data_IF_403235041470
#
_entry.id   IF_403235041470
#
_cell.length_a   1.000
_cell.length_b   1.000
_cell.length_c   1.000
_cell.angle_alpha   90.00
_cell.angle_beta   90.00
_cell.angle_gamma   90.00
#
_symmetry.space_group_name_H-M   'P 1'
#
loop_
_entity.id
_entity.type
_entity.pdbx_description
1 polymer ?
#
# COMPACT_ATOMS: atom_id res chain seq x y z
N UNK A 1 -5.46 12.83 51.67
CA UNK A 1 -6.13 11.73 50.53
C UNK A 1 -6.70 12.61 49.48
N UNK A 2 -7.57 13.87 49.48
CA UNK A 2 -8.25 14.00 48.91
C UNK A 2 -7.34 15.81 47.38
N UNK A 3 -6.27 15.14 47.87
CA UNK A 3 -5.11 16.76 47.06
C UNK A 3 -4.28 16.20 45.92
N UNK A 4 -4.30 14.41 46.32
CA UNK A 4 -3.70 13.93 45.42
C UNK A 4 -4.35 13.08 44.27
N UNK A 5 -5.34 12.40 44.80
CA UNK A 5 -6.13 12.46 44.06
C UNK A 5 -7.01 13.24 42.93
N UNK A 6 -7.15 14.48 43.44
CA UNK A 6 -7.28 15.69 42.30
C UNK A 6 -6.15 16.22 41.21
N UNK A 7 -4.67 15.79 41.51
CA UNK A 7 -3.72 15.80 40.99
C UNK A 7 -3.79 14.66 39.70
N UNK A 8 -3.98 13.46 40.47
CA UNK A 8 -3.91 12.23 39.72
C UNK A 8 -4.93 12.30 38.77
N UNK A 9 -6.29 12.78 38.70
CA UNK A 9 -7.83 13.00 38.30
C UNK A 9 -7.50 14.42 37.05
N UNK A 10 -6.43 14.99 37.82
CA UNK A 10 -6.11 16.14 36.44
C UNK A 10 -5.01 16.01 35.63
N UNK A 11 -3.82 15.20 36.11
CA UNK A 11 -3.11 14.27 35.07
C UNK A 11 -3.47 13.24 33.91
N UNK A 12 -4.91 12.77 34.35
CA UNK A 12 -5.62 11.62 33.67
C UNK A 12 -6.10 12.34 32.55
N UNK A 13 -6.80 13.38 33.07
CA UNK A 13 -7.70 14.37 31.88
C UNK A 13 -6.70 15.38 31.19
N UNK A 14 -5.66 15.38 31.98
CA UNK A 14 -4.82 16.20 30.50
C UNK A 14 -3.65 15.19 29.25
N UNK A 15 -4.06 13.94 29.70
CA UNK A 15 -3.95 12.88 28.57
C UNK A 15 -4.93 12.85 27.51
N UNK A 16 -6.33 13.35 27.66
CA UNK A 16 -7.32 13.63 26.47
C UNK A 16 -7.07 14.53 25.35
N UNK A 17 -7.47 13.66 23.88
CA UNK A 17 -7.90 14.82 23.12
C UNK A 17 -6.18 15.58 22.55
N UNK A 18 -5.51 14.41 22.16
CA UNK A 18 -4.72 14.59 20.39
C UNK A 18 -4.99 13.51 19.41
N UNK A 19 -6.21 13.75 18.58
CA UNK A 19 -6.74 13.05 17.83
C UNK A 19 -5.98 13.10 16.39
N UNK A 20 -4.64 13.01 16.40
CA UNK A 20 -4.07 12.57 15.24
C UNK A 20 -4.75 11.71 14.23
N UNK A 21 -5.58 12.30 13.43
CA UNK A 21 -5.92 12.21 11.89
C UNK A 21 -4.90 11.73 11.38
N UNK A 22 -3.97 9.99 11.86
CA UNK A 22 -2.92 9.58 10.91
C UNK A 22 -3.93 9.35 9.14
N UNK A 23 -2.79 9.66 8.27
CA UNK A 23 -3.37 9.56 7.22
C UNK A 23 -2.68 7.98 6.60
N UNK A 24 -3.30 7.32 5.48
CA UNK A 24 -2.79 6.54 5.08
C UNK A 24 -2.30 6.56 3.86
N UNK A 25 -0.77 5.22 3.68
CA UNK A 25 -0.27 5.52 2.65
C UNK A 25 -1.45 5.22 1.65
N UNK A 26 -1.10 5.91 0.25
CA UNK A 26 -1.57 5.21 -0.61
C UNK A 26 -2.33 4.05 -0.96
N UNK A 27 -3.52 4.19 -1.78
CA UNK A 27 -4.20 2.76 -1.64
C UNK A 27 -4.46 2.67 -3.10
N UNK A 28 -3.66 1.25 -3.37
CA UNK A 28 -3.81 0.59 -4.77
C UNK A 28 -5.15 0.11 -5.38
N UNK A 29 -6.03 -0.64 -5.81
CA UNK A 29 -7.00 -1.26 -5.85
C UNK A 29 -6.37 -2.74 -7.20
N UNK A 30 -5.65 -2.27 -7.49
CA UNK A 30 -4.50 -3.61 -8.18
C UNK A 30 -3.23 -3.97 -7.56
N UNK A 31 -3.46 -3.70 -6.23
CA UNK A 31 -2.15 -4.04 -5.56
C UNK A 31 -1.88 -5.53 -5.21
N UNK A 32 -2.36 -6.13 -6.15
CA UNK A 32 -2.75 -7.97 -6.35
C UNK A 32 -1.35 -8.16 -6.98
N UNK A 33 -1.25 -7.17 -7.74
CA UNK A 33 -0.24 -7.62 -9.24
C UNK A 33 0.86 -6.30 -8.78
N UNK A 34 1.03 -5.92 -8.17
CA UNK A 34 2.27 -5.35 -7.16
C UNK A 34 2.53 -5.23 -5.60
N UNK A 35 2.35 -6.52 -5.26
CA UNK A 35 3.27 -7.19 -4.18
C UNK A 35 4.50 -6.63 -3.42
N UNK A 36 5.30 -5.55 -4.20
CA UNK A 36 6.52 -4.89 -3.86
C UNK A 36 5.31 -3.81 -2.99
N UNK A 37 5.15 -3.21 -3.44
CA UNK A 37 4.13 -1.94 -2.98
C UNK A 37 3.64 -2.51 -1.41
N UNK A 38 3.40 -3.37 -0.73
CA UNK A 38 2.58 -3.86 0.30
C UNK A 38 3.39 -4.66 1.22
N UNK A 39 4.45 -5.19 0.67
CA UNK A 39 5.36 -6.33 1.11
C UNK A 39 6.95 -6.36 0.59
N UNK A 40 7.80 -6.05 1.09
CA UNK A 40 9.31 -5.94 0.80
C UNK A 40 9.83 -7.46 0.69
N UNK A 41 9.92 -8.58 1.51
CA UNK A 41 9.84 -9.75 1.12
C UNK A 41 9.41 -10.41 -0.13
N UNK A 42 8.22 -9.69 -0.74
CA UNK A 42 7.67 -10.02 -1.95
C UNK A 42 9.09 -9.99 -3.06
N UNK A 43 10.02 -9.01 -2.88
CA UNK A 43 11.11 -8.64 -3.70
C UNK A 43 11.49 -10.00 -4.41
N UNK A 44 11.72 -10.18 -5.65
CA UNK A 44 12.30 -11.34 -6.38
C UNK A 44 11.17 -12.63 -6.54
N UNK A 45 10.22 -12.69 -6.11
CA UNK A 45 8.78 -13.75 -6.19
C UNK A 45 8.73 -14.18 -7.49
N UNK A 46 8.67 -13.06 -8.62
CA UNK A 46 8.31 -13.39 -9.73
C UNK A 46 9.51 -14.55 -10.69
N UNK A 47 10.83 -14.39 -10.17
CA UNK A 47 11.85 -15.24 -10.29
C UNK A 47 12.66 -14.78 -11.73
N UNK A 48 11.73 -13.39 -12.28
CA UNK A 48 12.35 -13.08 -13.45
C UNK A 48 12.38 -11.07 -13.15
N UNK A 49 13.23 -10.11 -14.06
CA UNK A 49 12.44 -9.40 -13.66
C UNK A 49 11.39 -8.68 -14.49
N UNK A 50 10.58 -7.89 -13.73
CA UNK A 50 9.60 -7.13 -13.58
C UNK A 50 9.45 -5.73 -13.31
N UNK A 51 8.99 -5.14 -14.31
CA UNK A 51 8.70 -3.12 -14.72
C UNK A 51 7.12 -3.38 -14.23
N UNK A 52 7.07 -2.45 -13.37
CA UNK A 52 5.57 -1.94 -13.73
C UNK A 52 5.05 -0.84 -12.95
N UNK A 53 4.68 -0.12 -13.51
CA UNK A 53 3.39 1.13 -13.26
C UNK A 53 2.18 1.40 -13.06
N UNK A 54 1.91 1.89 -12.05
CA UNK A 54 0.02 2.44 -12.05
C UNK A 54 0.24 3.75 -11.72
N UNK A 55 -0.70 4.17 -12.26
CA UNK A 55 -1.49 5.42 -12.08
C UNK A 55 -3.17 5.33 -11.75
N UNK A 56 -3.35 5.91 -10.41
CA UNK A 56 -4.83 6.48 -9.80
C UNK A 56 -5.17 7.33 -9.88
N UNK A 57 -5.98 7.98 -10.31
CA UNK A 57 -7.18 9.21 -10.13
C UNK A 57 -8.37 9.24 -9.54
N UNK A 58 -8.21 9.84 -8.75
CA UNK A 58 -9.65 9.24 -7.84
C UNK A 58 -10.59 10.73 -7.48
N UNK A 59 -12.19 10.45 -7.24
CA UNK A 59 -12.83 11.42 -7.93
C UNK A 59 -12.52 12.63 -8.80
N UNK A 60 -12.53 11.92 -10.47
CA UNK A 60 -12.83 12.78 -12.01
C UNK A 60 -13.06 13.88 -11.32
N UNK A 61 -12.68 14.93 -12.28
CA UNK A 61 -13.04 15.96 -11.79
C UNK A 61 -13.05 16.96 -11.25
N UNK A 62 -13.19 16.70 -9.82
CA UNK A 62 -12.72 17.29 -8.35
C UNK A 62 -11.57 18.04 -8.47
N UNK A 63 -11.35 19.49 -8.63
CA UNK A 63 -10.19 20.45 -7.93
C UNK A 63 -9.09 19.71 -6.87
N UNK A 64 -8.27 19.26 -7.07
CA UNK A 64 -7.41 18.98 -5.91
C UNK A 64 -7.24 17.66 -5.90
N UNK A 65 -8.50 16.96 -6.93
CA UNK A 65 -8.61 15.43 -6.62
C UNK A 65 -7.49 14.57 -6.56
N UNK A 66 -7.46 13.78 -5.56
CA UNK A 66 -5.89 12.83 -5.53
C UNK A 66 -5.70 12.21 -6.89
N UNK A 67 -3.90 12.05 -6.96
CA UNK A 67 -3.34 11.63 -8.41
C UNK A 67 -2.32 10.72 -7.51
N UNK A 68 -2.57 9.38 -8.05
CA UNK A 68 -1.15 8.72 -7.55
C UNK A 68 -0.52 8.02 -8.84
N UNK A 69 1.27 8.13 -8.27
CA UNK A 69 1.90 6.89 -9.73
C UNK A 69 2.98 6.57 -8.79
N UNK A 70 3.13 5.33 -9.38
CA UNK A 70 4.17 4.13 -9.02
C UNK A 70 4.75 3.57 -9.36
N UNK A 71 5.74 3.74 -10.23
CA UNK A 71 6.45 2.58 -10.38
C UNK A 71 7.47 1.82 -9.72
N UNK A 72 7.69 0.31 -9.60
CA UNK A 72 8.86 -0.33 -9.50
C UNK A 72 8.99 -1.13 -10.17
N UNK A 73 10.38 -2.16 -10.29
CA UNK A 73 10.90 -2.79 -10.62
C UNK A 73 11.50 -3.87 -9.42
N UNK A 74 11.22 -5.51 -9.94
CA UNK A 74 11.83 -6.42 -8.87
C UNK A 74 12.61 -7.25 -9.53
N UNK A 75 13.32 -7.87 -9.23
CA UNK A 75 14.70 -8.87 -10.32
C UNK A 75 15.14 -10.24 -8.93
N UNK A 76 14.79 -11.02 -9.27
CA UNK A 76 16.03 -12.06 -8.18
C UNK A 76 17.30 -12.56 -9.33
N UNK A 77 18.17 -12.60 -8.18
CA UNK A 77 19.56 -13.52 -8.40
C UNK A 77 19.55 -14.60 -7.43
N UNK A 78 21.10 -15.15 -7.54
CA UNK A 78 21.36 -16.11 -6.68
C UNK A 78 20.92 -17.52 -6.60
N UNK A 79 20.25 -17.72 -8.24
CA UNK A 79 19.34 -18.93 -8.27
C UNK A 79 17.73 -18.95 -7.30
N UNK A 80 17.10 -17.39 -6.99
CA UNK A 80 16.42 -17.16 -6.36
C UNK A 80 16.44 -17.07 -5.22
N UNK A 81 17.51 -16.93 -4.66
CA UNK A 81 17.64 -17.20 -3.26
C UNK A 81 17.61 -15.28 -2.56
N UNK A 82 17.89 -14.40 -3.83
CA UNK A 82 18.25 -13.01 -3.51
C UNK A 82 17.15 -12.17 -4.33
N UNK A 83 16.40 -10.99 -4.28
CA UNK A 83 15.42 -10.53 -4.30
C UNK A 83 16.14 -9.05 -4.27
N UNK A 84 15.58 -8.42 -5.24
CA UNK A 84 15.90 -7.09 -5.34
C UNK A 84 14.79 -6.12 -5.93
N UNK A 85 14.71 -4.79 -5.12
CA UNK A 85 14.06 -4.46 -6.00
C UNK A 85 13.84 -2.65 -5.77
N UNK A 86 13.30 -1.95 -6.74
CA UNK A 86 13.45 -0.21 -6.23
C UNK A 86 11.90 -0.19 -6.89
N UNK A 87 11.24 1.19 -5.99
CA UNK A 87 10.06 1.78 -6.31
C UNK A 87 10.56 3.47 -6.06
N UNK A 88 9.41 4.08 -7.00
CA UNK A 88 9.18 5.11 -6.87
C UNK A 88 7.59 5.39 -6.95
N UNK A 89 7.72 6.37 -5.99
CA UNK A 89 6.09 7.36 -5.45
C UNK A 89 5.96 8.55 -5.68
N UNK A 90 4.66 9.04 -6.33
CA UNK A 90 4.26 10.32 -6.64
C UNK A 90 2.88 10.10 -6.03
N UNK A 91 2.69 11.16 -5.12
CA UNK A 91 1.28 11.07 -4.44
C UNK A 91 0.98 12.67 -4.33
N UNK A 92 -0.13 12.74 -4.76
CA UNK A 92 -0.32 14.22 -4.65
C UNK A 92 -1.99 14.12 -4.29
N UNK A 93 -2.09 15.16 -4.18
CA UNK A 93 -3.48 15.05 -2.06
C UNK A 93 -3.85 16.46 -2.35
N UNK A 94 -4.26 17.28 -2.79
CA UNK A 94 -4.81 18.60 -2.76
C UNK A 94 -3.16 19.51 -2.71
N UNK A 95 -3.27 20.03 -1.56
CA UNK A 95 -2.34 20.83 -1.39
C UNK A 95 -1.07 20.16 -0.88
N UNK A 96 -0.96 18.91 -0.77
CA UNK A 96 0.09 17.97 -0.15
C UNK A 96 0.66 17.18 -1.64
N UNK A 97 2.02 17.05 -1.50
CA UNK A 97 2.29 15.91 -2.55
C UNK A 97 3.98 15.60 -1.89
N UNK A 98 3.82 14.17 -2.30
CA UNK A 98 5.00 13.30 -1.54
C UNK A 98 5.18 12.63 -2.67
N UNK A 99 7.07 13.02 -3.00
CA UNK A 99 7.56 11.96 -3.86
C UNK A 99 8.47 11.14 -2.76
N UNK A 100 8.39 9.70 -3.11
CA UNK A 100 9.34 8.64 -2.82
C UNK A 100 10.19 7.93 -3.54
N UNK A 101 11.24 7.56 -3.14
CA UNK A 101 12.18 6.41 -3.43
C UNK A 101 12.85 5.62 -2.37
N UNK A 102 12.95 4.29 -2.98
CA UNK A 102 12.36 2.84 -1.82
C UNK A 102 13.86 2.37 -2.64
N UNK A 103 14.73 1.11 -2.00
CA UNK A 103 15.55 0.40 -2.16
C UNK A 103 15.20 -1.01 -1.50
N UNK A 104 15.00 -2.24 -2.18
CA UNK A 104 13.93 -3.35 -1.33
C UNK A 104 15.64 -4.41 -1.29
N UNK A 105 15.51 -5.15 -0.42
CA UNK A 105 16.69 -6.05 -0.71
C UNK A 105 15.01 -7.51 -0.02
N UNK A 106 15.09 -8.75 -0.35
CA UNK A 106 14.90 -9.61 0.05
C UNK A 106 15.96 -11.10 0.03
N UNK A 107 15.68 -11.77 1.40
CA UNK A 107 16.85 -12.92 1.62
C UNK A 107 15.70 -13.94 1.27
N UNK A 108 15.66 -14.71 0.66
CA UNK A 108 15.09 -15.55 0.11
C UNK A 108 15.63 -16.88 0.47
N UNK A 109 14.32 -17.77 1.56
CA UNK A 109 15.15 -18.84 2.03
C UNK A 109 13.90 -20.12 1.46
N UNK A 110 14.25 -21.22 1.11
CA UNK A 110 13.85 -22.47 0.52
C UNK A 110 13.43 -23.24 1.65
N UNK A 111 11.94 -23.80 1.74
CA UNK A 111 11.18 -23.73 2.82
C UNK A 111 10.52 -25.18 1.99
N UNK A 112 10.86 -26.34 2.32
CA UNK A 112 10.32 -27.48 1.52
C UNK A 112 10.71 -27.53 0.32
N UNK A 113 9.82 -28.74 -0.59
CA UNK A 113 10.44 -28.58 -2.21
C UNK A 113 9.98 -27.11 -2.65
N UNK A 114 8.39 -26.85 -2.74
CA UNK A 114 8.46 -25.58 -3.65
C UNK A 114 7.87 -24.46 -3.07
N UNK A 115 8.25 -24.41 -1.63
CA UNK A 115 8.41 -23.09 -1.06
C UNK A 115 9.34 -22.44 -0.93
N UNK A 116 8.95 -20.67 -0.83
CA UNK A 116 10.28 -19.86 -0.46
C UNK A 116 9.76 -19.08 0.49
N UNK A 117 10.42 -18.49 1.68
CA UNK A 117 10.17 -17.66 2.88
C UNK A 117 11.15 -16.19 2.67
N UNK A 118 10.81 -15.33 2.47
CA UNK A 118 11.04 -13.92 1.42
C UNK A 118 11.16 -13.20 3.47
N UNK A 119 12.63 -13.04 4.00
CA UNK A 119 12.87 -12.13 4.66
C UNK A 119 13.55 -10.53 4.06
N UNK A 120 12.22 -9.71 4.02
CA UNK A 120 12.77 -8.24 3.12
C UNK A 120 13.15 -6.70 4.17
N UNK A 121 13.59 -6.35 3.48
CA UNK A 121 13.99 -5.11 4.24
C UNK A 121 13.81 -3.95 3.18
N UNK A 122 13.12 -2.73 3.18
CA UNK A 122 13.62 -1.56 2.49
C UNK A 122 13.62 -0.29 2.59
N UNK A 123 14.77 0.09 2.20
CA UNK A 123 14.75 1.16 3.15
C UNK A 123 14.96 3.27 1.60
N UNK A 124 14.66 3.96 2.40
CA UNK A 124 14.86 5.38 1.02
C UNK A 124 14.27 6.65 2.15
N UNK A 125 14.04 7.41 0.93
CA UNK A 125 13.44 8.69 1.41
C UNK A 125 12.07 9.13 0.60
N UNK A 126 11.54 9.77 1.60
CA UNK A 126 10.51 10.32 0.78
C UNK A 126 10.28 12.28 0.95
N UNK A 127 9.74 13.13 0.05
CA UNK A 127 10.46 14.35 0.25
C UNK A 127 8.27 14.65 0.76
N UNK A 128 7.82 15.19 1.65
CA UNK A 128 6.85 15.67 1.56
C UNK A 128 6.37 16.89 1.59
N UNK A 129 5.99 17.56 1.07
CA UNK A 129 5.74 19.19 0.75
C UNK A 129 4.27 19.43 0.90
N UNK A 130 4.27 19.98 1.31
CA UNK A 130 1.97 21.13 1.82
C UNK A 130 2.71 22.55 1.13
N UNK A 131 2.13 23.10 0.37
CA UNK A 131 1.50 24.38 -0.38
C UNK A 131 0.33 24.68 0.60
N UNK A 132 0.55 25.66 1.93
CA UNK A 132 -0.48 26.38 2.88
C UNK A 132 -1.22 27.39 1.65
N UNK A 133 -0.66 27.84 0.67
CA UNK A 133 -1.21 28.94 -0.05
C UNK A 133 -2.53 28.74 -0.82
N UNK A 134 -2.38 26.93 -0.94
CA UNK A 134 -4.12 26.38 -1.55
C UNK A 134 -4.62 25.99 -0.26
N UNK A 135 -4.58 26.55 0.95
CA UNK A 135 -5.44 26.20 1.89
C UNK A 135 -6.04 27.81 2.67
N UNK A 136 -7.19 28.25 2.82
CA UNK A 136 -7.99 29.12 3.05
C UNK A 136 -8.39 29.17 5.17
N UNK A 137 -7.70 29.58 5.53
CA UNK A 137 -8.06 29.66 6.90
C UNK A 137 -9.45 30.26 7.21
N UNK A 138 -10.00 29.69 7.69
CA UNK A 138 -11.36 29.83 8.16
C UNK A 138 -11.40 31.02 9.22
N UNK A 139 -10.30 30.97 10.03
CA UNK A 139 -9.61 32.11 10.91
C UNK A 139 -8.49 32.58 10.36
N UNK A 140 -8.23 33.74 10.70
CA UNK A 140 -7.39 35.13 9.51
C UNK A 140 -6.19 34.50 10.83
N UNK A 141 -6.11 34.33 12.11
CA UNK A 141 -5.24 34.01 13.19
C UNK A 141 -5.09 32.24 13.38
N UNK A 142 -5.13 31.74 12.58
CA UNK A 142 -5.16 30.61 13.02
C UNK A 142 -3.44 29.93 13.01
N UNK A 143 -3.01 30.11 14.11
CA UNK A 143 -1.31 29.74 13.80
C UNK A 143 -0.72 28.43 13.10
N UNK A 144 -1.93 27.02 12.72
CA UNK A 144 -1.65 26.26 12.43
C UNK A 144 -1.42 26.35 10.74
N UNK A 145 -2.15 27.16 10.24
CA UNK A 145 -1.92 27.64 8.34
C UNK A 145 -1.02 29.01 8.58
N UNK A 146 0.32 28.62 7.79
CA UNK A 146 1.73 28.88 7.76
C UNK A 146 1.94 29.69 6.23
N UNK A 147 1.96 30.60 6.00
CA UNK A 147 2.41 30.94 4.91
C UNK A 147 3.18 29.89 3.76
N UNK A 148 3.29 29.85 2.50
CA UNK A 148 4.47 29.19 1.52
C UNK A 148 4.59 27.87 1.51
N UNK A 149 5.58 27.33 1.17
CA UNK A 149 5.79 25.88 1.00
C UNK A 149 6.64 25.26 1.61
N UNK A 150 6.15 23.89 2.44
CA UNK A 150 7.26 23.30 3.54
C UNK A 150 7.24 21.92 2.89
N UNK A 151 8.60 21.46 2.85
CA UNK A 151 9.22 20.63 2.57
C UNK A 151 10.01 19.68 3.75
N UNK A 152 9.74 18.32 3.62
CA UNK A 152 9.98 18.00 5.17
C UNK A 152 10.49 16.52 4.01
N UNK A 153 11.80 16.23 4.50
CA UNK A 153 12.68 14.67 4.33
C UNK A 153 12.43 13.63 5.35
N UNK A 154 11.55 12.37 4.66
CA UNK A 154 11.11 11.22 5.50
C UNK A 154 11.92 10.26 5.22
N UNK A 155 13.01 10.01 6.13
CA UNK A 155 13.61 8.59 6.03
C UNK A 155 12.89 7.53 6.37
N UNK A 156 12.57 6.31 5.44
CA UNK A 156 11.64 5.54 5.53
C UNK A 156 12.62 3.79 5.84
N UNK A 157 11.74 3.17 6.57
CA UNK A 157 12.63 1.62 6.57
C UNK A 157 11.14 0.66 7.07
N UNK A 158 11.02 -0.01 6.13
CA UNK A 158 10.27 -1.21 6.22
C UNK A 158 10.75 -2.27 5.92
N UNK A 159 9.91 -3.59 6.59
CA UNK A 159 10.23 -4.73 7.09
C UNK A 159 9.37 -5.83 6.48
N UNK A 160 9.64 -7.19 5.70
CA UNK A 160 8.47 -8.20 5.67
C UNK A 160 9.06 -9.68 5.62
N UNK A 161 7.65 -10.09 5.84
CA UNK A 161 8.07 -12.07 5.62
C UNK A 161 6.95 -11.93 4.69
N UNK A 162 6.99 -12.44 3.97
CA UNK A 162 6.62 -13.18 2.56
C UNK A 162 6.92 -14.80 2.05
N UNK A 163 5.97 -15.87 2.91
CA UNK A 163 6.28 -17.30 2.27
C UNK A 163 5.20 -17.24 0.99
N UNK A 164 5.35 -17.65 0.12
CA UNK A 164 5.08 -18.72 -1.06
C UNK A 164 5.26 -19.98 -1.59
N UNK A 165 4.51 -20.84 -2.09
CA UNK A 165 4.43 -21.69 -2.83
C UNK A 165 4.26 -21.41 -4.35
N UNK A 166 3.89 -22.64 -5.51
CA UNK A 166 3.61 -22.79 -6.82
C UNK A 166 2.11 -21.78 -6.61
N UNK A 167 1.28 -22.15 -5.55
CA UNK A 167 -0.28 -21.75 -5.74
C UNK A 167 -0.49 -20.95 -4.30
N UNK A 168 0.15 -20.97 -3.25
CA UNK A 168 -0.27 -20.04 -1.94
C UNK A 168 0.92 -19.19 -1.83
N UNK A 169 0.53 -17.79 -1.15
CA UNK A 169 1.02 -16.88 -0.54
C UNK A 169 0.65 -16.43 0.40
N UNK A 170 1.04 -16.33 1.28
CA UNK A 170 1.06 -15.02 2.55
C UNK A 170 1.92 -14.49 3.58
N UNK A 171 2.00 -12.95 3.44
CA UNK A 171 2.83 -12.41 4.38
C UNK A 171 1.98 -11.35 4.91
N UNK A 172 3.26 -11.23 6.01
CA UNK A 172 3.37 -9.86 7.35
C UNK A 172 4.47 -8.59 6.74
N UNK A 173 3.78 -7.54 6.79
CA UNK A 173 5.10 -6.19 6.71
C UNK A 173 4.40 -5.00 7.72
N UNK A 174 5.20 -4.15 8.07
CA UNK A 174 5.68 -3.10 8.88
C UNK A 174 5.85 -1.76 7.73
N UNK A 175 5.38 -0.92 7.89
CA UNK A 175 5.89 0.13 6.58
C UNK A 175 6.08 1.04 7.88
N UNK A 176 7.06 2.33 7.44
CA UNK A 176 7.35 3.49 8.51
C UNK A 176 8.03 3.32 9.74
N UNK A 177 8.64 1.95 9.89
CA UNK A 177 9.32 1.50 11.14
C UNK A 177 10.07 2.66 11.52
N UNK A 178 11.08 3.29 11.18
CA UNK A 178 11.46 4.72 11.97
C UNK A 178 10.23 5.37 11.66
N UNK A 179 10.21 6.23 13.38
CA UNK A 179 9.23 7.05 13.56
C UNK A 179 10.14 8.24 13.69
N UNK A 180 10.18 9.09 12.75
CA UNK A 180 10.79 10.48 12.64
C UNK A 180 10.11 11.58 13.53
N UNK A 181 10.45 11.92 14.20
CA UNK A 181 9.46 13.43 15.21
C UNK A 181 10.31 14.57 14.10
N UNK A 182 10.53 14.57 13.32
CA UNK A 182 10.61 15.81 12.00
C UNK A 182 9.41 16.25 11.51
N UNK A 183 8.57 15.56 11.53
CA UNK A 183 6.96 15.92 11.12
C UNK A 183 6.51 16.76 12.19
N UNK A 184 6.75 16.39 13.76
CA UNK A 184 6.01 17.39 15.07
C UNK A 184 6.85 18.89 14.71
N UNK A 185 8.24 18.63 15.00
CA UNK A 185 9.39 19.97 14.69
C UNK A 185 9.00 20.68 13.94
N UNK A 186 8.53 20.55 12.73
CA UNK A 186 8.20 21.36 11.86
C UNK A 186 6.57 21.78 11.76
N UNK A 187 5.49 21.26 12.96
CA UNK A 187 4.16 21.64 13.19
C UNK A 187 3.72 20.92 12.45
N UNK A 188 4.00 19.84 11.18
CA UNK A 188 3.10 19.35 10.35
C UNK A 188 2.71 18.07 11.39
N UNK A 189 0.92 17.72 11.38
CA UNK A 189 0.60 16.77 12.18
C UNK A 189 0.81 15.46 12.13
N UNK A 190 0.99 14.71 13.41
CA UNK A 190 2.09 13.11 13.43
C UNK A 190 1.39 12.31 12.07
N UNK A 191 0.14 12.74 11.45
CA UNK A 191 -0.11 11.72 10.95
C UNK A 191 0.14 11.21 9.41
N UNK A 192 0.82 11.80 8.94
CA UNK A 192 1.88 11.41 7.83
C UNK A 192 2.86 9.80 8.27
N UNK A 193 3.66 10.22 8.97
CA UNK A 193 4.46 9.06 9.37
C UNK A 193 3.88 7.89 10.24
N UNK A 194 2.98 7.25 10.10
CA UNK A 194 2.11 6.68 10.55
C UNK A 194 2.21 5.44 10.65
N UNK A 195 3.01 4.52 12.29
CA UNK A 195 3.06 3.23 11.66
C UNK A 195 2.06 2.53 10.87
N UNK A 196 2.30 1.09 10.11
CA UNK A 196 1.96 0.98 9.27
C UNK A 196 1.62 -0.71 8.99
N UNK A 197 0.76 -1.60 9.64
CA UNK A 197 1.44 -3.11 9.70
C UNK A 197 -0.15 -3.66 8.30
N UNK A 198 0.60 -4.41 7.76
CA UNK A 198 0.24 -5.02 6.59
C UNK A 198 -0.41 -6.78 7.09
N UNK A 199 -1.14 -7.62 7.05
CA UNK A 199 -1.30 -9.26 6.74
C UNK A 199 -2.01 -9.42 5.32
N UNK A 200 -1.51 -10.13 4.47
CA UNK A 200 -1.56 -10.34 3.67
C UNK A 200 -2.02 -12.12 3.27
N UNK A 201 -2.77 -12.74 2.75
CA UNK A 201 -3.06 -14.06 1.99
C UNK A 201 -3.88 -14.26 0.79
N UNK A 202 -3.39 -15.20 0.23
CA UNK A 202 -4.07 -15.65 -1.22
C UNK A 202 -3.69 -16.91 -1.90
N UNK A 203 -4.35 -17.77 -3.10
CA UNK A 203 -4.13 -18.31 -3.52
C UNK A 203 -4.24 -18.68 -4.96
N UNK A 204 -3.69 -19.45 -5.75
CA UNK A 204 -4.27 -19.65 -7.37
C UNK A 204 -4.40 -21.01 -7.46
N UNK A 205 -6.37 -21.29 -7.57
CA UNK A 205 -7.25 -22.73 -7.40
C UNK A 205 -7.52 -22.78 -9.10
N UNK A 206 -6.44 -23.90 -9.59
CA UNK A 206 -7.12 -24.15 -11.22
C UNK A 206 -8.34 -25.00 -11.10
N UNK A 207 -9.16 -24.30 -11.73
CA UNK A 207 -10.71 -24.86 -11.52
C UNK A 207 -10.79 -25.49 -12.82
N UNK A 208 -10.37 -25.52 -14.35
CA UNK A 208 -10.24 -25.87 -15.20
C UNK A 208 -8.36 -25.92 -15.63
N UNK A 209 -8.32 -26.85 -17.01
CA UNK A 209 -7.02 -26.32 -18.02
C UNK A 209 -6.97 -24.59 -18.31
N UNK A 210 -7.98 -24.52 -18.41
CA UNK A 210 -8.05 -22.62 -19.12
C UNK A 210 -8.94 -21.93 -18.24
N UNK A 211 -9.05 -21.77 -16.62
CA UNK A 211 -9.40 -21.01 -15.60
C UNK A 211 -8.92 -21.40 -14.34
N UNK A 212 -9.05 -20.62 -13.62
CA UNK A 212 -8.08 -20.38 -12.30
C UNK A 212 -8.62 -19.27 -11.77
N UNK A 213 -8.89 -19.45 -10.07
CA UNK A 213 -9.29 -18.73 -9.55
C UNK A 213 -8.20 -18.27 -8.22
N UNK A 214 -8.31 -16.84 -8.34
CA UNK A 214 -7.49 -15.87 -6.95
C UNK A 214 -8.37 -15.20 -6.09
N UNK A 215 -8.54 -16.12 -5.35
CA UNK A 215 -9.33 -15.45 -3.74
C UNK A 215 -7.74 -15.06 -3.36
N UNK A 216 -7.93 -13.63 -2.58
CA UNK A 216 -7.03 -13.73 -1.80
C UNK A 216 -7.58 -12.36 -0.52
N UNK A 217 -6.93 -11.49 0.42
CA UNK A 217 -7.13 -10.52 1.12
C UNK A 217 -6.19 -10.10 1.67
N UNK A 218 -6.29 -8.77 1.86
CA UNK A 218 -5.44 -7.52 3.28
C UNK A 218 -6.38 -7.14 3.38
N UNK A 219 -4.99 -7.18 4.82
CA UNK A 219 -5.66 -6.34 5.97
C UNK A 219 -4.87 -5.42 6.17
N UNK A 220 -5.21 -3.87 6.25
CA UNK A 220 -4.41 -2.92 6.93
C UNK A 220 -4.55 -2.26 7.76
N UNK A 221 -3.57 -1.92 8.72
CA UNK A 221 -3.60 -1.47 10.14
C UNK A 221 -2.98 -0.56 10.18
N UNK A 222 -3.64 0.82 11.22
CA UNK A 222 -2.84 1.96 11.66
C UNK A 222 -3.05 2.54 12.47
N UNK A 223 -2.18 3.18 13.54
CA UNK A 223 -2.80 3.49 14.93
C UNK A 223 -3.93 5.06 14.64
N UNK A 224 -4.84 4.76 15.28
CA UNK A 224 -5.49 6.23 15.07
C UNK A 224 -6.63 5.87 13.39
N UNK A 225 -6.60 5.21 12.81
CA UNK A 225 -7.92 5.14 11.76
C UNK A 225 -8.10 3.81 11.94
N UNK A 226 -9.55 3.27 11.09
CA UNK A 226 -9.89 2.09 11.27
C UNK A 226 -9.28 1.10 10.24
N UNK A 227 -9.54 -0.26 10.63
CA UNK A 227 -8.44 -1.45 10.26
C UNK A 227 -9.29 -1.77 8.77
N UNK A 228 -8.69 -1.65 7.62
CA UNK A 228 -8.90 -1.74 6.61
C UNK A 228 -8.44 -2.90 6.07
N UNK A 229 -9.67 -3.64 5.53
CA UNK A 229 -10.03 -5.24 4.44
C UNK A 229 -10.39 -5.35 3.47
N UNK A 230 -9.45 -5.73 2.43
CA UNK A 230 -10.00 -5.80 1.21
C UNK A 230 -9.53 -7.78 0.86
N UNK A 231 -11.19 -7.96 0.17
CA UNK A 231 -11.65 -9.12 -0.18
C UNK A 231 -12.02 -9.01 -1.38
N UNK A 232 -11.23 -10.33 -2.23
CA UNK A 232 -10.48 -10.36 -3.42
C UNK A 232 -10.93 -11.38 -4.13
N UNK A 233 -11.30 -11.52 -5.54
CA UNK A 233 -11.87 -12.61 -6.06
C UNK A 233 -11.62 -12.19 -7.69
N UNK A 234 -10.33 -13.14 -8.04
CA UNK A 234 -9.71 -12.79 -9.24
C UNK A 234 -10.07 -13.92 -10.29
N UNK A 235 -9.75 -14.14 -11.47
CA UNK A 235 -10.76 -15.31 -12.45
C UNK A 235 -9.41 -14.92 -13.43
N UNK A 236 -8.35 -15.91 -13.89
CA UNK A 236 -7.55 -16.09 -15.12
C UNK A 236 -7.88 -17.14 -16.05
N UNK A 237 -8.47 -16.78 -17.24
CA UNK A 237 -8.87 -17.08 -18.39
C UNK A 237 -7.47 -17.47 -19.42
N UNK A 238 -7.19 -18.88 -19.50
CA UNK A 238 -6.48 -18.77 -20.82
C UNK A 238 -5.13 -18.41 -20.47
N UNK A 239 -4.11 -18.37 -18.67
CA UNK A 239 -3.48 -17.75 -18.62
C UNK A 239 -2.71 -16.26 -19.01
N UNK A 240 -3.86 -15.21 -19.59
CA UNK A 240 -3.91 -14.01 -19.93
C UNK A 240 -4.45 -13.21 -19.86
N UNK A 241 -5.94 -13.58 -19.22
CA UNK A 241 -6.87 -12.18 -19.06
C UNK A 241 -7.26 -12.67 -17.27
N UNK A 242 -7.21 -11.30 -16.74
CA UNK A 242 -7.39 -11.50 -15.67
C UNK A 242 -8.79 -10.65 -15.30
N UNK A 243 -9.73 -11.41 -14.31
CA UNK A 243 -11.21 -10.57 -14.81
C UNK A 243 -11.69 -11.04 -13.17
N UNK A 244 -12.09 -9.43 -12.61
CA UNK A 244 -12.49 -9.54 -11.01
C UNK A 244 -12.48 -8.52 -10.41
N UNK A 245 -12.74 -8.46 -8.97
CA UNK A 245 -13.01 -7.48 -8.33
C UNK A 245 -12.56 -7.31 -7.04
N UNK A 246 -12.69 -6.38 -6.36
CA UNK A 246 -12.15 -6.06 -4.66
C UNK A 246 -13.48 -5.84 -4.21
N UNK A 247 -13.32 -6.30 -3.11
CA UNK A 247 -14.38 -5.21 -2.08
C UNK A 247 -13.58 -5.20 -0.80
N UNK A 248 -13.55 -4.03 -0.22
CA UNK A 248 -13.14 -3.20 0.68
C UNK A 248 -14.07 -2.83 1.51
N UNK A 249 -13.59 -2.97 3.08
CA UNK A 249 -14.08 -2.64 3.79
C UNK A 249 -13.46 -1.87 4.89
N UNK A 250 -14.36 -1.04 6.19
CA UNK A 250 -13.46 -0.56 7.60
C UNK A 250 -14.17 -0.87 8.51
N UNK A 251 -13.38 -2.03 9.57
CA UNK A 251 -14.07 -2.64 10.59
C UNK A 251 -13.42 -2.32 11.90
N UNK A 252 -13.67 -1.86 12.94
CA UNK A 252 -13.46 -1.05 14.46
C UNK A 252 -13.19 -2.10 15.00
N UNK A 253 -12.74 -3.46 14.52
CA UNK A 253 -12.33 -4.38 15.48
C UNK A 253 -10.78 -4.50 16.07
N UNK A 254 -10.64 -4.43 17.31
CA UNK A 254 -9.49 -4.13 18.12
C UNK A 254 -9.10 -2.37 18.23
N UNK A 255 -10.18 -1.48 18.07
CA UNK A 255 -10.38 0.17 18.67
C UNK A 255 -11.75 -0.04 19.09
N UNK A 256 -11.65 0.81 20.42
CA UNK A 256 -12.79 0.78 21.36
C UNK A 256 -13.00 2.53 20.88
N UNK A 257 -12.05 3.27 20.72
CA UNK A 257 -12.42 4.61 20.72
C UNK A 257 -12.18 5.27 19.27
N UNK A 258 -12.93 4.61 18.16
CA UNK A 258 -13.02 5.29 17.02
C UNK A 258 -14.80 5.55 17.17
N UNK A 259 -15.02 7.07 16.30
CA UNK A 259 -16.46 7.38 16.74
C UNK A 259 -17.49 6.50 16.35
N UNK A 260 -19.12 6.31 16.87
CA UNK A 260 -19.84 5.28 16.59
C UNK A 260 -20.52 5.24 15.24
N UNK A 261 -20.52 6.25 14.32
CA UNK A 261 -20.65 6.66 13.13
C UNK A 261 -19.78 6.47 12.18
N UNK A 262 -18.99 5.65 11.71
CA UNK A 262 -17.72 5.56 10.83
C UNK A 262 -18.84 4.22 9.86
N UNK A 263 -18.89 4.90 8.70
CA UNK A 263 -19.60 3.54 7.65
C UNK A 263 -19.01 2.58 7.42
N UNK A 264 -19.14 1.01 7.39
CA UNK A 264 -18.24 0.09 7.27
C UNK A 264 -18.01 -0.28 5.84
N UNK A 265 -18.69 0.26 5.30
CA UNK A 265 -18.87 -0.21 3.51
C UNK A 265 -17.92 0.57 2.54
N UNK A 266 -16.49 0.70 2.01
CA UNK A 266 -15.99 1.33 1.81
C UNK A 266 -15.90 1.54 0.08
N UNK A 267 -15.35 0.42 -0.59
CA UNK A 267 -15.36 0.54 -1.95
C UNK A 267 -15.28 -0.61 -2.36
N UNK A 268 -16.07 -0.83 -3.66
CA UNK A 268 -16.00 -2.04 -4.91
C UNK A 268 -15.18 -1.85 -6.09
N UNK A 269 -14.54 -2.60 -6.14
CA UNK A 269 -13.38 -2.61 -7.47
C UNK A 269 -13.82 -3.34 -8.68
N UNK A 270 -13.89 -3.17 -9.89
CA UNK A 270 -13.97 -4.07 -10.73
C UNK A 270 -12.51 -4.20 -11.61
N UNK A 271 -11.92 -4.72 -11.94
CA UNK A 271 -10.72 -5.33 -12.05
C UNK A 271 -10.47 -5.92 -13.32
N UNK A 272 -9.85 -5.69 -14.50
CA UNK A 272 -9.80 -6.34 -15.78
C UNK A 272 -8.19 -6.13 -16.07
N UNK A 273 -7.42 -7.34 -15.97
CA UNK A 273 -5.86 -7.13 -16.66
C UNK A 273 -5.98 -7.81 -17.63
N UNK A 274 -5.11 -7.59 -18.96
CA UNK A 274 -4.39 -8.64 -20.14
C UNK A 274 -3.13 -8.22 -20.14
N UNK A 275 -2.64 -10.03 -20.67
CA UNK A 275 -1.60 -10.09 -21.02
C UNK A 275 -1.54 -9.56 -22.78
N UNK A 276 -1.45 -8.67 -23.28
CA UNK A 276 -1.47 -8.32 -24.87
C UNK A 276 -0.25 -8.89 -25.60
N UNK A 277 0.48 -8.57 -24.96
CA UNK A 277 1.84 -10.15 -25.75
C UNK A 277 2.43 -10.82 -24.45
N UNK A 278 3.11 -11.92 -24.24
CA UNK A 278 3.66 -12.39 -23.21
C UNK A 278 4.05 -11.91 -22.27
N UNK A 279 4.94 -10.88 -22.72
CA UNK A 279 5.44 -10.13 -21.52
C UNK A 279 5.00 -8.70 -21.17
N UNK A 280 4.01 -8.36 -21.87
CA UNK A 280 3.42 -7.37 -21.33
C UNK A 280 1.99 -7.03 -21.00
N UNK A 281 1.70 -6.62 -19.88
CA UNK A 281 0.15 -7.09 -19.09
C UNK A 281 -0.10 -5.19 -19.33
N UNK A 282 -1.22 -5.00 -19.57
CA UNK A 282 -2.23 -3.75 -19.43
C UNK A 282 -3.52 -4.21 -18.47
N UNK A 283 -3.24 -2.96 -17.26
CA UNK A 283 -3.91 -3.49 -16.06
C UNK A 283 -5.34 -2.17 -16.24
N UNK A 284 -6.67 -2.51 -16.10
CA UNK A 284 -7.67 -1.27 -15.46
C UNK A 284 -8.95 -1.77 -14.44
N UNK A 285 -8.04 -0.89 -13.03
CA UNK A 285 -9.58 -1.11 -12.26
C UNK A 285 -10.82 0.23 -12.57
N UNK A 286 -11.52 0.33 -11.38
CA UNK A 286 -12.81 1.08 -11.60
C UNK A 286 -13.03 0.81 -9.92
N UNK A 287 -12.93 1.56 -9.48
CA UNK A 287 -13.84 1.64 -7.99
C UNK A 287 -15.14 2.59 -7.92
N UNK A 288 -15.61 1.99 -7.34
CA UNK A 288 -17.07 2.56 -6.82
C UNK A 288 -17.01 2.83 -5.19
N UNK A 289 -17.17 3.95 -5.06
CA UNK A 289 -17.34 4.02 -3.54
C UNK A 289 -18.70 4.16 -3.11
N UNK A 290 -18.53 3.26 -1.75
CA UNK A 290 -19.98 2.44 -1.20
C UNK A 290 -20.58 3.51 0.01
N UNK A 291 -19.51 4.57 0.73
CA UNK A 291 -19.65 5.37 1.61
C UNK A 291 -20.75 6.42 1.33
N UNK A 292 -20.68 7.20 2.58
CA UNK A 292 -21.11 8.20 2.74
C UNK A 292 -21.09 9.76 1.24
N UNK A 293 -19.94 9.73 0.58
CA UNK A 293 -19.52 10.32 -0.56
C UNK A 293 -20.08 9.76 -1.81
N UNK A 294 -21.07 9.00 -1.46
CA UNK A 294 -21.21 8.14 -3.15
C UNK A 294 -22.43 9.63 -3.98
N UNK A 295 -23.06 10.06 -3.45
CA UNK A 295 -23.55 11.25 -4.24
C UNK A 295 -23.00 12.07 -4.47
N UNK A 296 -21.50 12.40 -3.70
CA UNK A 296 -20.83 13.74 -3.76
C UNK A 296 -19.73 13.92 -4.84
N UNK A 297 -19.04 12.33 -5.25
CA UNK A 297 -18.07 12.34 -6.10
C UNK A 297 -17.65 11.48 -7.08
N UNK A 298 -17.01 11.61 -8.30
CA UNK A 298 -16.91 10.67 -9.11
C UNK A 298 -16.20 9.65 -8.69
N UNK A 299 -16.46 8.49 -9.00
CA UNK A 299 -15.50 7.08 -9.48
C UNK A 299 -13.88 7.44 -9.44
N UNK A 300 -13.26 6.50 -8.98
CA UNK A 300 -11.58 6.39 -9.49
C UNK A 300 -11.33 5.43 -10.57
N UNK A 301 -10.65 5.78 -11.01
CA UNK A 301 -9.47 5.14 -12.47
C UNK A 301 -8.35 4.69 -11.78
N UNK A 302 -8.30 4.07 -12.12
CA UNK A 302 -6.65 2.91 -12.30
C UNK A 302 -5.93 2.21 -13.36
N UNK A 303 -4.51 2.47 -13.57
CA UNK A 303 -4.70 1.91 -15.19
C UNK A 303 -2.84 1.17 -14.82
N UNK A 304 -2.63 0.00 -14.87
CA UNK A 304 -1.20 -0.69 -14.38
C UNK A 304 -0.78 -0.92 -15.59
N UNK A 305 0.66 -1.12 -15.99
CA UNK A 305 1.43 -1.81 -16.78
C UNK A 305 2.70 -2.19 -16.42
N UNK A 306 2.66 -3.29 -16.76
CA UNK A 306 3.51 -4.41 -16.42
C UNK A 306 4.25 -5.06 -17.49
N UNK A 307 5.58 -5.02 -17.31
CA UNK A 307 6.54 -5.97 -18.36
C UNK A 307 7.37 -6.67 -17.56
N UNK A 308 7.48 -7.65 -18.47
CA UNK A 308 9.15 -8.87 -17.92
C UNK A 308 9.83 -8.59 -18.94
N UNK A 309 10.92 -8.59 -18.05
CA UNK A 309 12.58 -8.16 -18.84
C UNK A 309 12.79 -9.98 -19.65
N UNK A 310 12.15 -10.80 -19.54
CA UNK A 310 12.53 -12.00 -19.50
C UNK A 310 10.69 -12.51 -20.30
N UNK A 311 10.74 -13.31 -21.48
CA UNK A 311 9.46 -13.52 -21.54
C UNK A 311 9.35 -14.94 -20.37
N UNK A 312 7.92 -15.08 -20.17
CA UNK A 312 8.02 -15.82 -18.77
C UNK A 312 7.95 -17.18 -19.01
N UNK A 313 9.39 -17.77 -19.39
CA UNK A 313 9.37 -19.40 -19.83
C UNK A 313 11.14 -19.45 -19.31
N UNK A 314 11.89 -18.68 -18.69
CA UNK A 314 13.15 -18.73 -18.64
C UNK A 314 13.55 -19.83 -17.61
N UNK A 315 13.07 -21.00 -17.70
CA UNK A 315 13.81 -21.59 -16.39
C UNK A 315 15.53 -21.96 -16.76
N UNK A 316 16.02 -21.02 -15.97
CA UNK A 316 17.25 -21.14 -15.76
C UNK A 316 17.57 -22.50 -15.03
N UNK A 317 17.67 -23.75 -15.79
CA UNK A 317 18.33 -24.88 -15.57
C UNK A 317 19.91 -25.02 -15.86
N UNK A 318 20.96 -24.41 -14.78
CA UNK A 318 21.83 -24.89 -14.56
C UNK A 318 23.24 -24.38 -14.84
N UNK A 319 24.42 -25.11 -13.79
CA UNK A 319 26.05 -24.32 -13.80
C UNK A 319 26.48 -23.56 -12.72
N UNK A 320 27.17 -23.97 -12.10
CA UNK A 320 27.90 -24.87 -11.67
C UNK A 320 28.59 -25.05 -10.34
N UNK A 321 29.12 -26.87 -10.32
CA UNK A 321 29.87 -27.15 -9.13
C UNK A 321 31.05 -25.67 -8.83
N UNK A 322 31.04 -25.74 -7.55
CA UNK A 322 31.91 -26.53 -6.28
C UNK A 322 31.62 -26.86 -4.98
#
# INVERSE_FOLDING_TARGET
MGKLLQVAVFCVFAMGIMEGHAQQLPQFSQYIFNGLSINPGYAGYKEEGYIQSTYRSQWANFPGAPKTMSLSADFSANEGTMGFGVSFLHDELGPSKTIGAMLTYAYRIQVGYDGFLGLGISAGVSDYQIDFNMLEAVHEDDELIREGVVNVLDPNLNLGLFYHTSNFYAGISAYNVINNKVFEKQGIGRGYQAFHFYLTAGGLVPLSDNLSFKPSFLVKEVKGAPTNIDLNALFLFYDRLWLGGSYRTNTKAWKSNLQENLSNRNAVALIVEIFAVENFRVGYAYDVNMNVLQNKRHNSHEISLGYYLSPKKVKMRNQRWF
#
